data_IF_041402545817
#
_entry.id   IF_041402545817
#
_cell.length_a   1.000
_cell.length_b   1.000
_cell.length_c   1.000
_cell.angle_alpha   90.00
_cell.angle_beta   90.00
_cell.angle_gamma   90.00
#
_symmetry.space_group_name_H-M   'P 1'
#
loop_
_entity.id
_entity.type
_entity.pdbx_description
1 polymer ?
#
# COMPACT_ATOMS: atom_id res chain seq x y z
N UNK A 1 30.90 -11.86 -7.56
CA UNK A 1 30.31 -11.03 -6.97
C UNK A 1 30.58 -9.46 -6.97
N UNK A 2 29.92 -8.35 -7.44
CA UNK A 2 30.77 -6.84 -7.41
C UNK A 2 30.73 -6.70 -5.88
N UNK A 3 32.02 -6.61 -5.72
CA UNK A 3 32.36 -5.37 -4.56
C UNK A 3 31.18 -4.14 -4.27
N UNK A 4 30.10 -4.35 -2.81
CA UNK A 4 29.19 -3.28 -2.73
C UNK A 4 29.77 -1.95 -2.25
N UNK A 5 29.78 -0.58 -2.46
CA UNK A 5 30.32 0.03 -2.31
C UNK A 5 29.80 0.05 -0.78
N UNK A 6 30.57 1.11 -0.21
CA UNK A 6 30.33 1.64 1.43
C UNK A 6 29.14 2.21 1.67
N UNK A 7 28.98 3.16 0.43
CA UNK A 7 27.97 3.97 1.35
C UNK A 7 26.57 3.00 1.28
N UNK A 8 26.41 2.30 -0.39
CA UNK A 8 25.15 1.47 -0.03
C UNK A 8 25.48 0.30 1.51
N UNK A 9 26.45 -0.08 1.55
CA UNK A 9 26.44 -0.87 2.93
C UNK A 9 26.15 -0.30 4.26
N UNK A 10 26.18 0.81 4.25
CA UNK A 10 26.07 2.10 5.70
C UNK A 10 24.33 2.27 4.83
N UNK A 11 23.78 2.77 4.07
CA UNK A 11 22.42 2.28 3.81
C UNK A 11 21.95 0.99 3.98
N UNK A 12 22.21 0.38 3.77
CA UNK A 12 22.00 -1.70 4.34
C UNK A 12 21.58 -1.24 5.42
N UNK A 13 22.36 -0.98 6.47
CA UNK A 13 22.79 -1.12 8.09
C UNK A 13 21.49 -0.36 8.26
N UNK A 14 21.14 1.33 7.84
CA UNK A 14 20.23 2.23 8.17
C UNK A 14 18.98 1.66 8.05
N UNK A 15 18.62 0.98 6.86
CA UNK A 15 17.40 0.80 6.65
C UNK A 15 17.07 -0.80 6.54
N UNK A 16 18.04 -1.64 7.72
CA UNK A 16 17.66 -3.07 7.51
C UNK A 16 16.53 -3.24 9.28
N UNK A 17 16.82 -2.34 10.05
CA UNK A 17 15.80 -2.78 10.98
C UNK A 17 14.54 -1.98 10.87
N UNK A 18 14.53 -1.28 9.89
CA UNK A 18 12.62 -0.90 9.29
C UNK A 18 12.22 -2.03 8.17
N UNK A 19 12.86 -2.44 7.49
CA UNK A 19 12.64 -3.87 6.72
C UNK A 19 12.15 -4.74 7.60
N UNK A 20 13.17 -5.18 8.52
CA UNK A 20 13.21 -6.47 9.49
C UNK A 20 11.22 -6.53 10.20
N UNK A 21 11.36 -5.03 10.40
CA UNK A 21 9.99 -4.40 11.22
C UNK A 21 9.01 -4.66 10.39
N UNK A 22 8.73 -4.12 9.15
CA UNK A 22 7.91 -4.15 8.20
C UNK A 22 7.37 -5.21 8.04
N UNK A 23 8.48 -6.39 7.50
CA UNK A 23 7.92 -8.18 7.56
C UNK A 23 7.92 -8.53 8.87
N UNK A 24 7.73 -8.22 9.45
CA UNK A 24 7.08 -9.04 11.31
C UNK A 24 5.76 -8.72 11.38
N UNK A 25 5.86 -7.22 10.89
CA UNK A 25 4.40 -6.19 11.24
C UNK A 25 2.83 -7.34 10.11
N UNK A 26 3.65 -7.59 9.09
CA UNK A 26 3.16 -8.01 7.81
C UNK A 26 2.84 -9.24 7.72
N UNK A 27 3.81 -9.97 7.84
CA UNK A 27 3.33 -11.57 8.54
C UNK A 27 3.05 -12.60 7.23
N UNK A 28 2.94 -11.77 6.09
CA UNK A 28 2.17 -12.86 4.81
C UNK A 28 3.25 -12.21 3.67
N UNK A 29 2.65 -12.79 2.57
CA UNK A 29 2.94 -12.10 0.72
C UNK A 29 1.59 -11.62 0.55
N UNK A 30 2.17 -10.12 0.50
CA UNK A 30 1.14 -9.29 -0.27
C UNK A 30 0.45 -9.52 -1.43
N UNK A 31 1.04 -10.83 -1.92
CA UNK A 31 0.65 -11.18 -3.28
C UNK A 31 -0.39 -12.48 -3.54
N UNK A 32 0.13 -13.47 -2.67
CA UNK A 32 -0.39 -14.41 -2.51
C UNK A 32 -0.94 -15.09 -0.98
N UNK A 33 -0.83 -14.22 -0.06
CA UNK A 33 -0.83 -14.44 1.36
C UNK A 33 -0.20 -15.43 1.82
N UNK A 34 0.97 -15.91 1.48
CA UNK A 34 1.63 -17.24 1.53
C UNK A 34 2.33 -16.66 2.84
N UNK A 35 2.47 -17.30 4.18
CA UNK A 35 3.03 -16.87 5.35
C UNK A 35 4.32 -17.86 6.05
N UNK A 36 4.54 -19.07 5.06
CA UNK A 36 5.39 -19.84 5.46
C UNK A 36 6.74 -19.46 4.69
N UNK A 37 7.73 -19.97 5.42
CA UNK A 37 9.32 -19.38 4.08
C UNK A 37 9.40 -18.28 4.96
N UNK A 38 10.39 -17.92 3.78
CA UNK A 38 11.02 -16.61 3.98
C UNK A 38 10.68 -15.46 2.90
N UNK A 39 10.22 -14.65 3.98
CA UNK A 39 9.79 -12.96 3.60
C UNK A 39 11.16 -12.55 2.86
N UNK A 40 10.84 -11.65 1.75
CA UNK A 40 11.89 -10.70 1.22
C UNK A 40 10.99 -9.52 1.04
N UNK A 41 11.55 -8.00 1.10
CA UNK A 41 10.79 -6.80 0.82
C UNK A 41 11.34 -6.60 -0.91
N UNK A 42 10.15 -6.46 -1.11
CA UNK A 42 10.58 -5.91 -2.79
C UNK A 42 10.43 -4.80 -2.71
N UNK A 43 11.16 -3.79 -3.54
CA UNK A 43 11.32 -2.03 -3.79
C UNK A 43 10.41 -1.96 -4.78
N UNK A 44 8.53 -1.35 -5.36
CA UNK A 44 7.82 -1.20 -6.37
C UNK A 44 8.90 0.06 -7.06
N UNK A 45 9.61 0.61 -6.69
CA UNK A 45 10.51 1.95 -7.01
C UNK A 45 11.93 1.43 -7.86
N UNK A 46 11.56 1.62 -9.08
CA UNK A 46 13.21 0.47 -10.21
C UNK A 46 14.06 1.75 -10.16
N UNK A 47 15.01 1.52 -10.90
CA UNK A 47 16.25 1.85 -10.99
C UNK A 47 16.80 3.07 -10.11
N UNK A 48 16.95 4.40 -10.65
CA UNK A 48 17.73 5.00 -9.55
C UNK A 48 17.11 5.66 -8.63
N UNK A 49 15.93 5.17 -8.72
CA UNK A 49 15.25 5.64 -7.11
C UNK A 49 15.21 4.23 -6.29
N UNK A 50 15.61 3.27 -6.43
CA UNK A 50 15.18 2.13 -5.93
C UNK A 50 15.93 2.59 -3.83
N UNK A 51 17.07 3.00 -4.25
CA UNK A 51 17.89 3.42 -3.06
C UNK A 51 17.05 4.80 -2.01
N UNK A 52 16.20 5.49 -2.86
CA UNK A 52 15.43 6.12 -1.93
C UNK A 52 14.22 5.73 -1.32
N UNK A 53 13.62 4.79 -1.77
CA UNK A 53 12.30 4.18 -1.23
C UNK A 53 12.60 2.86 -0.49
N UNK A 54 13.90 2.52 0.21
CA UNK A 54 14.48 1.96 0.76
C UNK A 54 13.86 1.14 2.32
N UNK A 55 13.55 2.70 2.55
CA UNK A 55 12.88 2.89 3.84
C UNK A 55 11.30 3.83 4.15
N UNK A 56 11.02 3.53 3.01
CA UNK A 56 9.31 3.91 2.82
C UNK A 56 8.43 3.37 2.51
N UNK A 57 7.53 2.69 3.34
CA UNK A 57 6.64 1.80 3.42
C UNK A 57 5.44 1.99 2.74
N UNK A 58 5.23 3.32 1.98
CA UNK A 58 4.49 2.97 0.98
C UNK A 58 5.01 2.98 -0.78
N UNK A 59 6.13 2.15 -1.11
CA UNK A 59 7.07 2.07 -1.78
C UNK A 59 8.19 0.27 -1.99
N UNK A 60 7.12 -0.19 -1.05
CA UNK A 60 7.91 -1.82 -0.35
C UNK A 60 6.11 -2.50 -0.48
N UNK A 61 6.91 -3.64 -0.67
CA UNK A 61 5.83 -4.79 -0.38
C UNK A 61 7.08 -5.82 0.25
N UNK A 62 5.78 -6.86 0.99
CA UNK A 62 6.13 -8.11 1.67
C UNK A 62 5.85 -9.15 0.85
N UNK A 63 7.12 -9.59 -0.01
CA UNK A 63 6.39 -10.81 -1.03
C UNK A 63 7.29 -12.24 -0.76
N UNK A 64 6.70 -13.15 -0.77
CA UNK A 64 7.60 -14.57 -0.67
C UNK A 64 8.21 -14.81 -2.29
N UNK A 65 9.18 -15.60 -1.86
CA UNK A 65 10.55 -15.85 -2.51
C UNK A 65 9.89 -16.24 -4.53
N UNK A 66 8.87 -17.07 -4.42
CA UNK A 66 7.91 -17.42 -5.59
C UNK A 66 7.39 -16.21 -6.31
N UNK A 67 6.38 -15.20 -5.73
CA UNK A 67 5.78 -14.36 -6.27
C UNK A 67 7.32 -12.75 -6.36
N UNK A 68 8.39 -13.10 -5.95
CA UNK A 68 9.59 -12.50 -6.26
C UNK A 68 9.98 -12.78 -7.25
N UNK A 69 10.08 -13.85 -7.24
CA UNK A 69 11.10 -14.67 -8.86
C UNK A 69 9.78 -14.83 -10.16
N UNK A 70 8.96 -14.75 -9.87
CA UNK A 70 7.58 -14.90 -10.75
C UNK A 70 6.73 -14.43 -11.13
N UNK A 71 6.02 -13.51 -10.43
CA UNK A 71 5.41 -12.32 -11.05
C UNK A 71 6.03 -11.11 -11.23
N UNK A 72 6.99 -10.99 -9.78
CA UNK A 72 7.18 -9.31 -9.88
C UNK A 72 9.29 -8.74 -10.83
N UNK A 73 9.28 -10.00 -11.43
CA UNK A 73 10.02 -10.18 -12.31
C UNK A 73 9.49 -9.81 -13.88
N UNK A 74 8.69 -10.22 -14.15
CA UNK A 74 7.54 -9.64 -15.42
C UNK A 74 6.71 -8.12 -15.22
N UNK A 75 7.58 -7.07 -16.11
CA UNK A 75 7.27 -5.53 -16.21
C UNK A 75 5.90 -5.90 -16.34
N UNK A 76 5.47 -6.51 -17.33
CA UNK A 76 4.66 -6.82 -18.12
C UNK A 76 2.93 -6.95 -17.78
N UNK A 77 3.11 -8.05 -17.31
CA UNK A 77 1.98 -8.75 -16.15
C UNK A 77 2.13 -7.73 -14.76
N UNK A 78 3.45 -7.20 -14.21
CA UNK A 78 3.34 -6.58 -12.82
C UNK A 78 3.75 -5.16 -13.30
N UNK A 79 3.30 -4.42 -13.58
CA UNK A 79 3.40 -3.12 -13.98
C UNK A 79 3.07 -2.37 -12.08
N UNK A 80 3.91 -1.18 -12.22
CA UNK A 80 4.06 -0.46 -10.76
C UNK A 80 2.39 -0.37 -10.31
N UNK A 81 1.48 0.10 -10.85
CA UNK A 81 -0.30 0.54 -10.61
C UNK A 81 -0.58 -0.95 -10.17
N UNK A 82 -0.34 -2.25 -10.64
CA UNK A 82 -0.65 -3.58 -9.64
C UNK A 82 -0.03 -3.52 -8.63
N UNK A 83 1.05 -3.19 -8.30
CA UNK A 83 1.71 -3.41 -7.28
C UNK A 83 1.90 -2.89 -6.26
N UNK A 84 1.39 -1.42 -6.58
CA UNK A 84 1.12 -0.29 -5.54
C UNK A 84 -0.55 -0.75 -5.26
N UNK A 85 -1.61 -1.55 -5.64
CA UNK A 85 -2.79 -1.70 -5.81
C UNK A 85 -2.79 -2.88 -4.88
N UNK A 86 -2.08 -3.62 -4.69
CA UNK A 86 -1.86 -4.59 -3.81
C UNK A 86 -0.99 -4.18 -2.50
N UNK A 87 -0.34 -2.90 -2.40
CA UNK A 87 0.21 -2.34 -1.28
C UNK A 87 -1.26 -1.87 -0.96
N UNK A 88 -1.92 -0.98 -1.48
CA UNK A 88 -3.14 -0.29 -1.36
C UNK A 88 -4.36 -1.43 -0.27
N UNK A 89 -4.22 -2.92 -0.80
CA UNK A 89 -5.19 -3.46 -0.41
C UNK A 89 -4.58 -4.27 1.24
N UNK A 90 -3.44 -5.02 1.05
CA UNK A 90 -2.47 -5.40 2.11
C UNK A 90 -2.53 -4.27 3.31
N UNK A 91 -1.80 -2.92 3.02
CA UNK A 91 -2.07 -1.82 4.02
C UNK A 91 -2.41 -0.35 3.39
N UNK A 92 -3.87 -0.47 3.81
CA UNK A 92 -4.34 1.26 3.27
C UNK A 92 -4.18 2.55 4.24
N UNK A 93 -3.80 1.83 4.86
CA UNK A 93 -2.39 3.43 6.32
C UNK A 93 -1.32 3.84 5.91
N UNK A 94 -0.62 2.66 5.28
CA UNK A 94 0.45 3.43 4.68
C UNK A 94 0.42 3.78 2.57
N UNK A 95 -0.35 3.13 2.38
CA UNK A 95 -0.35 3.48 0.90
C UNK A 95 -0.54 5.33 0.62
N UNK A 96 0.17 5.85 -0.05
CA UNK A 96 0.19 7.19 -0.43
C UNK A 96 1.11 7.21 -1.73
N UNK A 97 -0.52 7.16 -2.96
CA UNK A 97 0.60 7.70 -4.45
C UNK A 97 0.75 9.02 -4.85
N UNK A 98 0.27 10.01 -4.21
CA UNK A 98 1.23 11.30 -3.42
C UNK A 98 2.69 11.32 -3.72
N UNK A 99 3.26 10.51 -2.41
CA UNK A 99 4.24 10.21 -2.03
C UNK A 99 4.99 9.54 -2.89
N UNK A 100 5.01 8.08 -2.95
CA UNK A 100 5.21 7.48 -4.54
C UNK A 100 5.99 8.43 -5.80
N UNK A 101 4.79 8.92 -6.23
CA UNK A 101 4.98 9.94 -7.52
C UNK A 101 5.93 11.03 -7.28
N UNK A 102 5.98 11.58 -5.68
CA UNK A 102 6.73 12.83 -5.85
C UNK A 102 8.40 12.01 -5.72
N UNK A 103 8.44 10.99 -5.01
CA UNK A 103 9.77 9.70 -4.66
C UNK A 103 10.43 9.98 -6.41
N UNK A 104 9.03 9.01 -7.03
CA UNK A 104 9.79 8.57 -7.86
C UNK A 104 9.62 9.24 -10.29
N UNK A 105 8.95 10.11 -9.91
CA UNK A 105 8.70 11.16 -10.91
C UNK A 105 7.79 12.62 -10.59
N UNK A 106 8.97 12.97 -9.89
CA UNK A 106 8.09 14.61 -9.45
C UNK A 106 7.73 15.49 -10.75
N UNK A 107 8.43 14.71 -11.78
CA UNK A 107 8.38 15.94 -12.99
C UNK A 107 7.03 15.85 -13.79
N UNK A 108 6.69 14.55 -13.59
CA UNK A 108 5.42 13.86 -14.29
C UNK A 108 4.41 13.05 -13.28
N UNK A 109 3.68 14.07 -12.46
CA UNK A 109 3.02 13.40 -11.57
C UNK A 109 1.19 12.80 -12.08
N UNK A 110 1.39 12.76 -13.44
CA UNK A 110 0.44 12.10 -13.81
C UNK A 110 1.07 10.69 -14.69
N UNK A 111 2.25 10.27 -14.05
CA UNK A 111 2.25 9.23 -15.14
C UNK A 111 1.91 7.53 -14.26
N UNK A 112 1.16 7.61 -13.35
CA UNK A 112 0.15 6.56 -12.44
C UNK A 112 -0.74 7.26 -12.16
N UNK A 113 -1.85 7.34 -11.96
CA UNK A 113 -3.65 7.76 -11.80
C UNK A 113 -3.97 6.92 -10.92
N UNK A 114 -4.39 7.68 -9.96
CA UNK A 114 -5.49 6.65 -9.57
C UNK A 114 -6.01 5.21 -9.95
N UNK A 115 -7.17 5.85 -11.00
CA UNK A 115 -7.61 5.23 -11.92
C UNK A 115 -7.15 3.46 -12.45
N UNK A 116 -5.66 3.92 -13.13
CA UNK A 116 -4.86 3.37 -13.12
C UNK A 116 -4.46 1.61 -11.88
N UNK A 117 -4.69 2.67 -10.68
CA UNK A 117 -4.57 1.08 -9.61
C UNK A 117 -6.06 0.75 -9.17
N UNK A 118 -6.81 1.48 -9.20
CA UNK A 118 -8.33 1.03 -9.37
C UNK A 118 -8.77 -0.26 -9.98
N UNK A 119 -8.32 0.19 -10.86
CA UNK A 119 -8.19 -1.19 -12.05
C UNK A 119 -8.25 -2.30 -11.86
N UNK A 120 -7.06 -2.48 -11.23
CA UNK A 120 -6.48 -3.83 -10.18
C UNK A 120 -7.00 -4.23 -9.40
N UNK A 121 -7.88 -3.49 -8.39
CA UNK A 121 -8.67 -3.41 -7.09
C UNK A 121 -9.73 -4.03 -7.71
N UNK A 122 -9.93 -5.71 -7.32
CA UNK A 122 -11.15 -6.51 -7.48
C UNK A 122 -12.01 -6.19 -7.16
N UNK A 123 -12.23 -5.49 -5.53
CA UNK A 123 -13.20 -5.25 -4.72
C UNK A 123 -14.00 -3.86 -5.07
N UNK A 124 -14.98 -3.97 -4.48
CA UNK A 124 -15.82 -2.64 -4.18
C UNK A 124 -15.33 -2.09 -3.12
N UNK A 125 -15.08 -0.47 -3.66
CA UNK A 125 -14.59 0.49 -2.89
C UNK A 125 -16.10 1.67 -2.11
N UNK A 126 -16.14 1.89 -1.17
CA UNK A 126 -17.63 2.46 -0.58
C UNK A 126 -16.48 3.59 -0.56
N UNK A 127 -17.31 5.02 -0.74
CA UNK A 127 -17.14 6.27 -0.11
C UNK A 127 -17.47 6.45 1.01
N UNK A 128 -17.00 7.65 1.74
CA UNK A 128 -18.06 8.40 3.13
C UNK A 128 -19.31 8.49 3.07
N UNK A 129 -19.73 9.03 1.39
CA UNK A 129 -20.95 8.83 1.46
C UNK A 129 -21.94 7.75 1.96
N UNK A 130 -21.17 6.63 0.52
CA UNK A 130 -22.15 5.23 1.15
C UNK A 130 -22.56 4.78 1.95
N UNK A 131 -20.97 4.65 2.93
CA UNK A 131 -21.15 4.30 4.29
C UNK A 131 -21.87 4.95 5.40
N UNK A 132 -22.16 6.25 5.01
CA UNK A 132 -22.82 7.36 6.23
C UNK A 132 -24.19 6.49 5.94
N UNK A 133 -25.08 6.90 4.48
CA UNK A 133 -26.03 6.38 4.26
C UNK A 133 -26.15 5.21 4.76
N UNK A 134 -25.14 4.02 4.46
CA UNK A 134 -25.81 2.55 4.66
C UNK A 134 -25.72 2.44 6.17
N UNK A 135 -25.39 3.29 6.80
CA UNK A 135 -25.27 3.35 8.76
C UNK A 135 -26.22 3.81 9.41
N UNK A 136 -26.23 5.18 8.39
CA UNK A 136 -26.92 5.96 9.04
C UNK A 136 -26.75 7.18 10.19
N UNK A 137 -25.61 7.69 9.92
CA UNK A 137 -24.75 8.20 10.42
C UNK A 137 -24.05 9.75 9.51
N UNK A 138 -23.53 10.64 10.19
CA UNK A 138 -23.16 11.65 9.61
C UNK A 138 -21.65 11.55 9.10
N UNK A 139 -21.15 12.14 8.28
CA UNK A 139 -20.36 11.60 7.29
C UNK A 139 -18.40 12.06 8.42
N UNK A 140 -18.80 12.75 8.81
CA UNK A 140 -17.80 13.15 9.94
C UNK A 140 -17.48 11.96 10.92
N UNK A 141 -18.72 11.45 11.69
CA UNK A 141 -18.70 9.82 12.17
C UNK A 141 -17.30 9.18 11.26
N UNK A 142 -17.91 9.07 10.02
CA UNK A 142 -17.30 8.02 9.04
C UNK A 142 -15.82 7.84 9.26
N UNK A 143 -15.76 9.73 8.70
CA UNK A 143 -13.86 10.43 8.54
C UNK A 143 -13.45 10.15 9.97
N UNK A 144 -14.01 10.31 11.45
CA UNK A 144 -13.55 10.08 12.93
C UNK A 144 -12.55 8.38 12.77
N UNK A 145 -13.39 7.51 12.06
CA UNK A 145 -13.33 6.14 12.23
C UNK A 145 -12.10 5.79 11.19
N UNK A 146 -11.88 6.24 10.21
CA UNK A 146 -11.04 6.80 9.62
C UNK A 146 -9.83 7.15 10.11
N UNK A 147 -9.85 8.43 10.33
CA UNK A 147 -8.30 9.00 11.17
C UNK A 147 -8.34 7.66 12.28
N UNK A 148 -9.01 7.64 13.19
CA UNK A 148 -8.98 6.91 14.43
C UNK A 148 -7.88 5.13 14.00
N UNK A 149 -8.08 4.81 12.99
CA UNK A 149 -7.74 3.59 12.28
C UNK A 149 -8.42 2.43 12.45
N UNK A 150 -9.44 2.53 12.44
CA UNK A 150 -10.82 1.95 13.47
C UNK A 150 -11.28 1.35 12.15
N UNK A 151 -11.78 2.62 10.82
CA UNK A 151 -11.91 1.63 9.79
C UNK A 151 -11.31 1.83 8.53
N UNK A 152 -10.06 0.85 8.19
CA UNK A 152 -9.23 1.25 7.20
C UNK A 152 -9.79 2.15 6.15
N UNK A 153 -9.16 2.35 5.14
CA UNK A 153 -9.43 3.34 4.38
C UNK A 153 -8.39 3.79 3.15
N UNK A 154 -8.12 3.41 1.96
CA UNK A 154 -7.08 4.25 1.44
C UNK A 154 -7.43 5.76 0.43
N UNK A 155 -6.17 5.88 0.59
CA UNK A 155 -6.24 7.30 -0.24
C UNK A 155 -6.36 7.56 -1.90
N UNK A 156 -7.40 7.59 -2.17
CA UNK A 156 -8.06 7.80 -3.65
C UNK A 156 -7.34 9.01 -4.21
N UNK A 157 -6.86 10.14 -3.16
CA UNK A 157 -6.58 11.55 -4.00
C UNK A 157 -6.28 11.30 -5.30
N UNK A 158 -6.69 12.12 -6.21
CA UNK A 158 -5.33 12.15 -7.73
C UNK A 158 -4.26 13.19 -7.17
N UNK A 159 -3.11 13.06 -7.35
CA UNK A 159 -1.70 14.02 -6.98
C UNK A 159 -2.11 15.35 -7.30
N UNK A 160 -1.65 15.79 -6.33
CA UNK A 160 -1.48 17.31 -6.19
C UNK A 160 -2.81 18.24 -5.48
N UNK A 161 -4.31 16.98 -5.29
CA UNK A 161 -5.26 17.49 -4.18
C UNK A 161 -4.92 17.24 -2.62
N UNK A 162 -5.50 18.78 -2.54
CA UNK A 162 -5.19 18.64 -1.04
C UNK A 162 -6.46 17.62 -0.04
N UNK A 163 -6.98 18.05 -0.33
CA UNK A 163 -8.34 17.05 0.13
C UNK A 163 -8.15 15.58 0.14
N UNK A 164 -8.16 14.66 1.26
CA UNK A 164 -8.59 13.42 1.53
C UNK A 164 -9.61 12.36 0.35
N UNK A 165 -9.22 11.47 -0.45
CA UNK A 165 -10.31 11.18 -1.19
C UNK A 165 -10.61 9.51 -0.03
N UNK A 166 -10.92 9.84 0.95
CA UNK A 166 -10.89 7.95 1.24
C UNK A 166 -11.78 7.09 0.54
N UNK A 167 -11.93 5.88 0.52
CA UNK A 167 -11.71 4.67 -0.12
C UNK A 167 -12.15 3.51 0.76
N UNK A 168 -12.93 2.62 1.05
CA UNK A 168 -12.99 1.90 2.14
C UNK A 168 -13.23 0.40 1.54
N UNK A 169 -12.44 -0.72 1.68
CA UNK A 169 -12.97 -1.72 1.16
C UNK A 169 -14.06 -2.56 1.43
N UNK A 170 -15.57 -2.88 0.73
CA UNK A 170 -16.73 -3.75 1.16
C UNK A 170 -16.23 -4.74 2.00
N UNK A 171 -15.29 -5.22 2.27
CA UNK A 171 -14.76 -6.46 3.25
C UNK A 171 -14.68 -5.96 4.69
N UNK A 172 -13.92 -5.22 4.56
CA UNK A 172 -13.22 -3.87 5.44
C UNK A 172 -14.57 -3.15 6.31
N UNK A 173 -15.42 -3.08 5.17
CA UNK A 173 -16.77 -2.60 6.07
C UNK A 173 -17.57 -3.17 6.56
N UNK A 174 -17.46 -4.86 5.98
CA UNK A 174 -18.57 -5.76 6.54
C UNK A 174 -17.75 -6.26 8.09
N UNK A 175 -16.86 -6.06 8.60
CA UNK A 175 -16.01 -6.72 9.42
C UNK A 175 -15.67 -5.44 10.49
N UNK A 176 -15.67 -4.12 9.57
CA UNK A 176 -15.92 -2.64 10.66
C UNK A 176 -17.65 -3.45 11.56
N UNK A 177 -18.82 -3.67 10.71
CA UNK A 177 -19.78 -3.57 11.18
C UNK A 177 -20.31 -5.38 12.05
N UNK A 178 -19.52 -6.19 11.96
CA UNK A 178 -19.80 -7.16 12.57
C UNK A 178 -18.99 -6.73 14.07
N UNK A 179 -17.51 -6.50 13.70
CA UNK A 179 -17.25 -5.75 15.51
C UNK A 179 -18.27 -4.93 15.91
N UNK A 180 -18.87 -3.78 15.59
CA UNK A 180 -19.60 -3.26 16.43
C UNK A 180 -21.03 -3.80 17.16
N UNK A 181 -21.38 -4.63 16.25
CA UNK A 181 -22.77 -6.04 16.68
C UNK A 181 -22.59 -6.33 18.01
N UNK A 182 -21.18 -6.62 18.51
CA UNK A 182 -20.93 -7.62 19.58
C UNK A 182 -20.40 -6.71 20.50
N UNK A 183 -20.79 -5.32 20.37
CA UNK A 183 -19.91 -4.34 21.71
C UNK A 183 -21.65 -3.56 22.09
N UNK A 184 -23.05 -4.09 21.99
CA UNK A 184 -23.78 -3.97 22.27
C UNK A 184 -24.68 -4.97 23.46
#
# INVERSE_FOLDING_TARGET
MRPVSKKRQELMKKVKPIRDALRAEVGCCEICGCSRGTLDVHEIARGVHRAASLDKPFALLIVCRACHSEKLSQPAEWPEARQLACLAKSRPSQFSLTDYIALTSPRAPLRIEIQDILEWMEERYLSKSDIANMLQVDRRSVSNWITSGQLPAIDCRTVGTSKPLYRVAWSDFLEFCQNRKVSM
#
